data_IF_425896833704
#
_entry.id   IF_425896833704
#
_cell.length_a   1.000
_cell.length_b   1.000
_cell.length_c   1.000
_cell.angle_alpha   90.00
_cell.angle_beta   90.00
_cell.angle_gamma   90.00
#
_symmetry.space_group_name_H-M   'P 1'
#
loop_
_entity.id
_entity.type
_entity.pdbx_description
1 polymer ?
#
# COMPACT_ATOMS: atom_id res chain seq x y z
N UNK A 1 21.65 -26.97 -33.46
CA UNK A 1 20.23 -27.46 -32.69
C UNK A 1 20.18 -27.98 -31.45
N UNK A 2 20.04 -27.43 -30.74
CA UNK A 2 20.08 -28.27 -28.96
C UNK A 2 19.11 -28.98 -28.61
N UNK A 3 19.27 -29.84 -27.63
CA UNK A 3 17.95 -30.91 -27.30
C UNK A 3 16.81 -30.55 -26.87
N UNK A 4 16.20 -29.33 -26.52
CA UNK A 4 15.59 -28.39 -25.44
C UNK A 4 15.68 -28.92 -24.43
N UNK A 5 14.66 -29.04 -23.60
CA UNK A 5 14.48 -29.29 -22.25
C UNK A 5 14.21 -30.80 -22.11
N UNK A 6 15.38 -30.64 -21.34
CA UNK A 6 15.41 -32.31 -21.00
C UNK A 6 14.87 -32.90 -19.55
N UNK A 7 13.90 -33.85 -19.50
CA UNK A 7 13.93 -34.39 -17.94
C UNK A 7 14.67 -34.77 -17.51
N UNK A 8 15.16 -34.68 -16.25
CA UNK A 8 15.74 -35.50 -14.99
C UNK A 8 14.63 -36.06 -14.31
N UNK A 9 15.23 -36.80 -13.09
CA UNK A 9 14.80 -37.18 -12.24
C UNK A 9 15.02 -36.32 -10.58
N UNK A 10 14.09 -37.00 -10.31
CA UNK A 10 13.85 -36.17 -8.98
C UNK A 10 14.79 -36.84 -7.64
N UNK A 11 15.95 -36.48 -7.92
CA UNK A 11 17.12 -37.32 -7.22
C UNK A 11 18.04 -36.44 -7.08
N UNK A 12 19.30 -36.73 -6.44
CA UNK A 12 20.44 -35.37 -6.12
C UNK A 12 21.16 -35.71 -7.10
N UNK A 13 21.97 -34.65 -7.73
CA UNK A 13 22.92 -34.44 -9.22
C UNK A 13 24.09 -34.24 -8.99
N UNK A 14 24.69 -35.76 -9.40
CA UNK A 14 25.57 -36.20 -8.96
C UNK A 14 26.80 -35.60 -9.21
N UNK A 15 26.87 -34.44 -10.84
CA UNK A 15 27.96 -33.68 -11.17
C UNK A 15 27.65 -32.13 -10.84
N UNK A 16 28.72 -32.08 -10.15
CA UNK A 16 28.81 -30.06 -9.67
C UNK A 16 28.60 -29.43 -10.35
N UNK A 17 29.01 -29.58 -11.72
CA UNK A 17 28.74 -28.31 -12.61
C UNK A 17 27.23 -28.32 -12.70
N UNK A 18 26.67 -29.41 -13.48
CA UNK A 18 25.52 -29.36 -13.24
C UNK A 18 24.15 -29.32 -12.47
N UNK A 19 25.26 -29.29 -11.05
CA UNK A 19 24.31 -29.27 -9.59
C UNK A 19 24.02 -27.80 -9.53
N UNK A 20 25.56 -27.28 -9.32
CA UNK A 20 25.53 -25.73 -8.91
C UNK A 20 24.44 -24.70 -10.28
N UNK A 21 24.36 -25.38 -11.88
CA UNK A 21 23.92 -24.28 -12.65
C UNK A 21 22.11 -25.25 -12.81
N UNK A 22 22.00 -25.89 -12.60
CA UNK A 22 20.48 -26.43 -12.13
C UNK A 22 20.22 -25.70 -10.51
N UNK A 23 20.56 -25.55 -9.72
CA UNK A 23 20.53 -24.87 -8.29
C UNK A 23 20.44 -23.37 -8.65
N UNK A 24 20.91 -23.11 -9.83
CA UNK A 24 20.97 -21.28 -10.08
C UNK A 24 19.62 -20.91 -10.74
N UNK A 25 19.36 -21.39 -11.89
CA UNK A 25 18.42 -21.89 -12.74
C UNK A 25 17.36 -21.74 -11.72
N UNK A 26 16.85 -23.28 -11.09
CA UNK A 26 15.48 -23.24 -9.96
C UNK A 26 15.64 -21.98 -8.74
N UNK A 27 16.79 -21.55 -8.47
CA UNK A 27 16.86 -20.51 -7.41
C UNK A 27 16.00 -19.30 -7.79
N UNK A 28 16.34 -18.85 -9.39
CA UNK A 28 15.56 -17.46 -10.02
C UNK A 28 14.33 -17.94 -10.16
N UNK A 29 14.06 -19.06 -10.60
CA UNK A 29 12.66 -19.65 -11.09
C UNK A 29 11.90 -19.60 -9.45
N UNK A 30 12.21 -19.91 -8.60
CA UNK A 30 11.25 -20.11 -7.19
C UNK A 30 11.57 -18.43 -6.62
N UNK A 31 12.11 -18.01 -6.43
CA UNK A 31 12.34 -16.72 -6.50
C UNK A 31 11.28 -15.36 -7.29
N UNK A 32 11.32 -15.49 -8.70
CA UNK A 32 10.32 -15.16 -8.97
C UNK A 32 8.57 -15.56 -8.88
N UNK A 33 7.97 -16.87 -9.11
CA UNK A 33 7.00 -17.58 -8.06
C UNK A 33 6.96 -16.87 -6.91
N UNK A 34 7.91 -16.74 -5.98
CA UNK A 34 7.48 -15.98 -4.59
C UNK A 34 7.15 -14.93 -4.66
N UNK A 35 8.17 -13.74 -5.48
CA UNK A 35 7.40 -12.43 -5.66
C UNK A 35 6.05 -12.22 -6.30
N UNK A 36 5.74 -12.98 -7.30
CA UNK A 36 4.42 -13.11 -7.89
C UNK A 36 3.54 -13.49 -7.14
N UNK A 37 3.39 -14.20 -6.40
CA UNK A 37 2.52 -14.86 -5.12
C UNK A 37 2.81 -13.88 -4.05
N UNK A 38 3.10 -13.01 -3.49
CA UNK A 38 3.35 -11.80 -2.67
C UNK A 38 2.70 -10.82 -3.58
N UNK A 39 2.78 -10.60 -4.22
CA UNK A 39 2.35 -9.40 -5.27
C UNK A 39 0.87 -9.97 -5.52
N UNK A 40 0.28 -10.75 -5.69
CA UNK A 40 -0.89 -11.58 -5.83
C UNK A 40 -1.88 -11.64 -4.89
N UNK A 41 -1.18 -11.87 -3.70
CA UNK A 41 -1.79 -12.25 -2.03
C UNK A 41 -1.07 -11.41 -1.38
N UNK A 42 -0.76 -10.31 -1.64
CA UNK A 42 -0.09 -9.45 -0.11
C UNK A 42 0.63 -10.30 1.17
N UNK A 43 0.81 -11.94 0.85
CA UNK A 43 1.46 -12.34 1.90
C UNK A 43 3.12 -12.19 1.86
N UNK A 44 3.14 -12.38 2.96
CA UNK A 44 5.22 -12.58 3.32
C UNK A 44 5.57 -14.16 2.71
N UNK A 45 6.06 -14.17 1.70
CA UNK A 45 6.68 -15.44 1.69
C UNK A 45 8.08 -15.22 1.77
N UNK A 46 8.42 -16.15 2.80
CA UNK A 46 9.98 -16.49 2.90
C UNK A 46 10.91 -17.69 2.12
N UNK A 47 11.99 -17.41 1.46
CA UNK A 47 12.61 -18.82 1.01
C UNK A 47 13.89 -18.51 1.69
N UNK A 48 13.87 -20.10 2.69
CA UNK A 48 15.12 -20.52 3.38
C UNK A 48 16.16 -21.46 2.67
N UNK A 49 17.11 -20.73 2.36
CA UNK A 49 18.40 -21.06 1.35
C UNK A 49 19.19 -21.57 2.15
N UNK A 50 19.93 -22.92 2.59
CA UNK A 50 20.83 -22.94 3.33
C UNK A 50 22.14 -23.07 2.48
N UNK A 51 22.88 -22.38 1.93
CA UNK A 51 24.30 -22.50 1.27
C UNK A 51 25.66 -21.42 1.62
N UNK A 52 26.19 -22.07 1.53
CA UNK A 52 27.62 -21.21 2.31
C UNK A 52 28.21 -20.19 0.97
N UNK A 53 27.99 -20.83 0.01
CA UNK A 53 27.94 -19.75 -1.10
C UNK A 53 27.01 -18.19 -1.04
N UNK A 54 25.81 -17.85 -0.15
CA UNK A 54 25.72 -16.27 0.08
C UNK A 54 26.67 -15.73 0.19
N UNK A 55 27.70 -16.33 0.92
CA UNK A 55 29.14 -15.04 0.94
C UNK A 55 30.33 -14.85 -0.20
N UNK A 56 30.25 -15.52 -1.38
CA UNK A 56 31.25 -15.15 -2.38
C UNK A 56 30.63 -14.75 -3.58
N UNK A 57 29.27 -15.26 -3.86
CA UNK A 57 28.30 -14.67 -5.18
C UNK A 57 27.66 -13.90 -4.87
N UNK A 58 27.83 -12.75 -4.21
CA UNK A 58 26.69 -11.74 -3.27
C UNK A 58 26.68 -10.52 -4.12
N UNK A 59 27.55 -10.18 -4.99
CA UNK A 59 27.38 -9.01 -5.49
C UNK A 59 26.28 -8.90 -6.33
N UNK A 60 26.54 -9.43 -7.90
CA UNK A 60 25.92 -9.65 -8.78
C UNK A 60 24.48 -10.18 -9.06
N UNK A 61 24.39 -11.39 -8.51
CA UNK A 61 22.91 -12.14 -7.94
C UNK A 61 22.17 -11.46 -7.08
N UNK A 62 22.65 -11.05 -6.58
CA UNK A 62 22.06 -10.26 -5.06
C UNK A 62 21.31 -8.82 -5.12
N UNK A 63 22.04 -8.15 -6.17
CA UNK A 63 21.37 -7.34 -7.07
C UNK A 63 20.79 -6.93 -7.79
N UNK A 64 20.69 -7.69 -8.57
CA UNK A 64 19.50 -8.37 -9.25
C UNK A 64 17.97 -9.04 -8.88
N UNK A 65 18.07 -9.41 -7.91
CA UNK A 65 17.09 -9.70 -7.41
C UNK A 65 16.91 -8.76 -6.49
N UNK A 66 17.09 -7.78 -5.67
CA UNK A 66 17.19 -6.58 -4.70
C UNK A 66 16.54 -5.62 -5.76
N UNK A 67 16.63 -5.71 -7.01
CA UNK A 67 16.31 -4.29 -7.85
C UNK A 67 14.61 -4.72 -8.02
N UNK A 68 14.37 -6.35 -8.01
CA UNK A 68 12.86 -6.43 -8.16
C UNK A 68 12.38 -6.24 -6.92
N UNK A 69 12.50 -6.29 -5.30
CA UNK A 69 12.36 -6.19 -4.99
C UNK A 69 12.10 -5.13 -4.14
N UNK A 70 12.97 -3.94 -4.64
CA UNK A 70 13.10 -2.43 -3.65
C UNK A 70 11.85 -2.22 -4.72
N UNK A 71 11.51 -2.21 -6.25
CA UNK A 71 10.35 -1.71 -7.12
C UNK A 71 9.27 -2.65 -6.83
N UNK A 72 9.24 -3.54 -6.00
CA UNK A 72 8.05 -3.70 -5.50
C UNK A 72 7.13 -3.28 -4.37
N UNK A 73 8.56 -2.94 -3.66
CA UNK A 73 8.39 -2.00 -2.18
C UNK A 73 7.75 -0.87 -2.67
N UNK A 74 8.33 0.03 -3.25
CA UNK A 74 7.96 1.13 -3.93
C UNK A 74 6.69 1.41 -4.52
N UNK A 75 6.51 0.18 -5.46
CA UNK A 75 4.98 0.38 -5.80
C UNK A 75 3.89 0.33 -4.54
N UNK A 76 4.17 -0.76 -3.96
CA UNK A 76 3.22 -1.29 -2.74
C UNK A 76 3.25 0.18 -2.09
N UNK A 77 4.54 1.23 -1.75
CA UNK A 77 4.58 1.99 -0.85
C UNK A 77 3.60 3.33 -1.12
N UNK A 78 4.08 3.54 -3.11
CA UNK A 78 3.07 4.54 -3.58
C UNK A 78 1.71 4.40 -3.57
N UNK A 79 1.54 2.97 -3.53
CA UNK A 79 -0.15 3.11 -3.38
C UNK A 79 -0.77 3.13 -1.86
N UNK A 80 -0.04 3.07 -0.90
CA UNK A 80 -0.16 3.55 0.69
C UNK A 80 -0.11 4.89 0.79
N UNK A 81 0.32 5.76 0.21
CA UNK A 81 0.42 7.33 -0.13
C UNK A 81 -0.52 8.16 -0.77
N UNK A 82 -0.98 7.32 -1.73
CA UNK A 82 -2.40 7.69 -2.53
C UNK A 82 -3.64 7.43 -1.30
N UNK A 83 -3.53 6.54 -0.97
CA UNK A 83 -5.16 5.82 0.01
C UNK A 83 -4.82 6.74 1.02
N UNK A 84 -3.58 6.92 1.63
CA UNK A 84 -3.24 7.75 3.01
C UNK A 84 -3.84 9.49 2.48
N UNK A 85 -3.42 9.96 1.27
CA UNK A 85 -3.85 10.87 0.85
C UNK A 85 -5.44 11.26 0.55
N UNK A 86 -6.13 10.21 0.12
CA UNK A 86 -7.86 9.99 0.10
C UNK A 86 -8.18 10.04 1.33
N UNK A 87 -8.16 9.80 2.42
CA UNK A 87 -8.03 9.85 3.72
C UNK A 87 -8.01 11.32 4.45
N UNK A 88 -7.13 11.76 4.39
CA UNK A 88 -6.95 13.13 4.74
C UNK A 88 -7.79 13.76 3.58
N UNK A 89 -7.97 13.88 2.47
CA UNK A 89 -8.66 15.04 1.90
C UNK A 89 -10.19 14.82 2.65
N UNK A 90 -11.01 13.62 3.02
CA UNK A 90 -12.51 13.02 3.29
C UNK A 90 -11.89 13.53 5.04
N UNK A 91 -10.88 13.58 5.22
CA UNK A 91 -11.00 14.14 6.87
C UNK A 91 -10.96 15.82 6.85
N UNK A 92 -10.68 16.11 5.94
CA UNK A 92 -10.83 17.62 5.36
C UNK A 92 -12.20 18.12 5.64
N UNK A 93 -12.86 17.37 4.44
CA UNK A 93 -14.19 17.77 3.97
C UNK A 93 -15.10 17.79 5.31
N UNK A 94 -15.02 16.55 6.19
CA UNK A 94 -15.74 16.25 7.39
C UNK A 94 -15.51 17.16 8.13
N UNK A 95 -14.74 17.75 8.66
CA UNK A 95 -14.18 18.85 9.28
C UNK A 95 -14.89 20.28 8.89
N UNK A 96 -14.83 20.94 7.61
CA UNK A 96 -15.46 21.54 7.26
C UNK A 96 -17.04 21.60 7.50
N UNK A 97 -17.66 20.40 7.90
CA UNK A 97 -19.34 19.68 7.34
C UNK A 97 -19.36 20.16 9.23
N UNK A 98 -18.29 19.69 9.80
CA UNK A 98 -18.49 19.72 11.27
C UNK A 98 -18.82 21.06 12.03
N UNK A 99 -17.92 21.98 10.82
CA UNK A 99 -17.62 23.71 11.61
C UNK A 99 -19.09 24.22 11.11
N UNK A 100 -19.62 23.87 9.43
CA UNK A 100 -20.38 24.27 8.77
C UNK A 100 -22.25 24.20 9.90
N UNK A 101 -22.05 23.18 10.24
CA UNK A 101 -23.44 22.42 11.34
C UNK A 101 -23.24 23.16 12.70
N UNK A 102 -22.02 23.49 13.26
CA UNK A 102 -21.67 24.49 14.11
C UNK A 102 -22.27 25.71 14.00
N UNK A 103 -22.12 26.28 12.96
CA UNK A 103 -22.40 27.52 12.38
C UNK A 103 -24.16 27.63 12.96
N UNK A 104 -24.87 26.59 11.72
CA UNK A 104 -25.65 26.97 11.36
C UNK A 104 -26.62 26.75 12.97
N UNK A 105 -26.33 25.66 13.73
CA UNK A 105 -27.20 25.45 14.87
C UNK A 105 -26.93 26.79 16.39
N UNK A 106 -25.89 27.27 15.69
CA UNK A 106 -26.16 28.87 16.58
C UNK A 106 -26.61 29.76 15.88
N UNK A 107 -26.98 29.73 14.58
CA UNK A 107 -28.06 30.59 13.93
C UNK A 107 -29.18 30.17 14.35
N UNK A 108 -29.91 28.88 14.41
CA UNK A 108 -31.11 28.82 14.60
C UNK A 108 -31.56 28.66 15.96
N UNK A 109 -30.24 28.71 17.43
CA UNK A 109 -30.33 28.97 18.48
C UNK A 109 -30.99 30.56 18.64
N UNK A 110 -30.39 31.40 17.67
CA UNK A 110 -30.22 32.77 17.48
C UNK A 110 -31.80 33.18 17.33
N UNK A 111 -32.30 32.80 16.32
CA UNK A 111 -33.56 32.97 15.65
C UNK A 111 -34.33 32.17 16.58
N UNK A 112 -34.39 31.52 17.68
CA UNK A 112 -35.21 30.79 18.50
C UNK A 112 -35.39 31.87 19.66
N UNK A 113 -34.33 32.68 19.86
CA UNK A 113 -34.00 33.76 21.04
C UNK A 113 -34.74 34.99 20.80
N UNK A 114 -34.54 35.25 19.44
CA UNK A 114 -34.77 36.44 19.03
C UNK A 114 -36.40 36.31 18.35
N UNK A 115 -37.14 35.51 18.20
CA UNK A 115 -38.71 35.60 17.64
C UNK A 115 -38.60 35.79 16.43
N UNK A 116 -39.27 35.35 15.67
CA UNK A 116 -39.59 35.52 13.82
C UNK A 116 -40.28 36.72 13.29
N UNK A 117 -40.72 37.22 14.93
CA UNK A 117 -41.98 38.62 14.21
C UNK A 117 -41.13 39.78 15.59
N UNK A 118 -40.06 39.51 15.68
CA UNK A 118 -39.76 40.72 16.88
C UNK A 118 -39.21 42.20 16.43
N UNK A 119 -39.85 42.62 15.55
CA UNK A 119 -39.71 43.99 15.50
C UNK A 119 -41.05 44.69 15.04
N UNK A 120 -41.98 44.21 14.38
CA UNK A 120 -42.93 44.84 13.37
C UNK A 120 -44.21 45.27 14.40
N UNK A 121 -44.34 45.90 15.49
CA UNK A 121 -45.39 45.14 16.38
C UNK A 121 -45.29 46.74 17.50
N UNK A 122 -44.07 47.67 17.56
CA UNK A 122 -43.87 48.55 18.34
C UNK A 122 -44.55 49.98 17.78
N UNK A 123 -45.98 50.45 18.20
CA UNK A 123 -46.58 51.21 18.19
C UNK A 123 -45.72 52.58 18.71
N UNK A 124 -45.57 53.75 18.46
CA UNK A 124 -44.68 54.75 19.32
C UNK A 124 -45.62 55.12 20.01
N UNK A 125 -45.06 54.89 21.37
CA UNK A 125 -46.18 55.50 22.71
C UNK A 125 -45.47 57.40 22.76
N UNK A 126 -46.54 57.86 22.61
CA UNK A 126 -46.86 58.98 22.69
C UNK A 126 -46.33 59.18 24.11
N UNK A 127 -45.18 59.88 24.27
CA UNK A 127 -45.24 60.24 25.88
C UNK A 127 -45.78 61.75 26.03
N UNK A 128 -46.52 62.31 26.85
CA UNK A 128 -47.49 64.05 26.83
C UNK A 128 -46.04 64.53 28.03
#
# INVERSE_FOLDING_TARGET
KTKGKQKIEMKEIENDVTKLTTFSKRRSGITKKASDLATLTGAVVVNYMPSVLHLLSQSLIVSFEWKQVISMIIHRQSRIDDLNQQVNQFMQKLEEEKKKKKVMKKKLQGMERNGWWGDEGRAPTKTR
#
